data_IF_156256890927
#
_entry.id   IF_156256890927
#
_cell.length_a   1.000
_cell.length_b   1.000
_cell.length_c   1.000
_cell.angle_alpha   90.00
_cell.angle_beta   90.00
_cell.angle_gamma   90.00
#
_symmetry.space_group_name_H-M   'P 1'
#
loop_
_entity.id
_entity.type
_entity.pdbx_description
1 polymer ?
#
# COMPACT_ATOMS: atom_id res chain seq x y z
N UNK A 1 0.86 12.45 11.08
CA UNK A 1 -0.18 12.35 10.69
C UNK A 1 -1.34 10.99 11.28
N UNK A 2 -2.89 11.56 10.98
CA UNK A 2 -3.81 10.96 11.63
C UNK A 2 -4.78 10.42 10.17
N UNK A 3 -5.09 9.35 10.20
CA UNK A 3 -6.30 9.23 9.59
C UNK A 3 -7.56 9.19 10.36
N UNK A 4 -8.66 9.50 9.33
CA UNK A 4 -10.27 9.06 10.31
C UNK A 4 -10.81 8.76 9.26
N UNK A 5 -11.61 7.71 9.55
CA UNK A 5 -12.69 7.07 8.53
C UNK A 5 -13.57 8.01 8.28
N UNK A 6 -13.75 7.87 6.59
CA UNK A 6 -14.73 8.40 6.45
C UNK A 6 -14.28 10.59 6.74
N UNK A 7 -13.85 10.91 7.32
CA UNK A 7 -12.85 12.17 7.52
C UNK A 7 -11.66 12.30 7.00
N UNK A 8 -11.33 11.73 6.35
CA UNK A 8 -10.04 11.95 5.90
C UNK A 8 -8.37 12.04 6.69
N UNK A 9 -7.50 13.07 6.25
CA UNK A 9 -6.28 13.01 6.51
C UNK A 9 -6.06 14.24 7.48
N UNK A 10 -5.72 14.19 9.01
CA UNK A 10 -5.52 15.12 9.66
C UNK A 10 -3.90 15.69 10.68
N UNK A 11 -3.30 16.72 10.76
CA UNK A 11 -2.04 16.55 11.63
C UNK A 11 -2.82 16.78 12.88
N UNK A 12 -1.90 16.12 13.94
CA UNK A 12 -2.05 16.45 15.19
C UNK A 12 -1.00 16.45 15.86
N UNK A 13 -0.90 17.75 16.59
CA UNK A 13 0.18 18.32 17.39
C UNK A 13 0.61 17.53 18.97
N UNK A 14 1.37 16.69 18.92
CA UNK A 14 1.35 15.89 20.50
C UNK A 14 1.65 16.78 21.35
N UNK A 15 2.21 17.95 21.04
CA UNK A 15 2.39 18.63 22.69
C UNK A 15 1.36 19.53 22.89
N UNK A 16 0.40 20.35 21.82
CA UNK A 16 -0.55 21.15 22.47
C UNK A 16 -1.99 20.52 22.38
N UNK A 17 -1.94 18.77 21.51
CA UNK A 17 -3.44 17.95 21.55
C UNK A 17 -3.91 18.94 20.61
N UNK A 18 -3.69 19.91 19.89
CA UNK A 18 -4.44 20.16 18.56
C UNK A 18 -4.37 19.55 17.57
N UNK A 19 -5.54 19.56 16.43
CA UNK A 19 -5.16 19.01 15.31
C UNK A 19 -6.04 20.14 14.52
N UNK A 20 -5.61 19.85 13.09
CA UNK A 20 -6.27 20.73 11.75
C UNK A 20 -6.15 19.33 10.69
N UNK A 21 -6.69 19.57 10.03
CA UNK A 21 -6.66 19.40 8.52
C UNK A 21 -6.01 18.50 7.70
N UNK A 22 -5.47 18.23 7.19
CA UNK A 22 -4.47 18.25 6.34
C UNK A 22 -5.32 18.58 4.65
N UNK A 23 -4.12 19.66 4.41
CA UNK A 23 -5.02 19.71 3.32
C UNK A 23 -4.05 19.94 1.99
N UNK A 24 -4.02 19.10 0.99
CA UNK A 24 -2.98 19.31 0.32
C UNK A 24 -3.97 20.12 -1.50
N UNK A 25 -2.34 20.74 -1.66
CA UNK A 25 -2.52 21.97 -2.80
C UNK A 25 -2.13 21.06 -4.34
N UNK A 26 -3.39 20.70 -5.22
CA UNK A 26 -3.36 19.96 -6.06
C UNK A 26 -2.24 20.98 -7.64
N UNK A 27 -1.39 20.92 -7.30
CA UNK A 27 -0.01 21.84 -8.16
C UNK A 27 -0.97 21.95 -9.71
N UNK A 28 -1.43 21.21 -10.40
CA UNK A 28 -1.95 21.42 -11.36
C UNK A 28 -3.36 22.06 -11.49
N UNK A 29 -4.20 22.29 -10.46
CA UNK A 29 -5.48 22.90 -10.86
C UNK A 29 -5.69 23.77 -9.60
N UNK A 30 -4.38 24.07 -8.43
CA UNK A 30 -4.31 24.84 -7.44
C UNK A 30 -5.33 25.12 -7.02
N UNK A 31 -6.38 23.83 -6.75
CA UNK A 31 -7.22 23.73 -5.96
C UNK A 31 -6.71 23.07 -4.69
N UNK A 32 -7.02 23.50 -3.47
CA UNK A 32 -7.16 22.80 -2.23
C UNK A 32 -7.60 21.70 -2.23
N UNK A 33 -7.35 20.60 -2.28
CA UNK A 33 -8.09 19.06 -2.01
C UNK A 33 -7.59 18.71 -0.98
N UNK A 34 -8.83 18.87 0.02
CA UNK A 34 -8.80 17.46 1.18
C UNK A 34 -8.51 15.76 0.99
N UNK A 35 -8.15 15.39 1.33
CA UNK A 35 -7.96 13.81 1.62
C UNK A 35 -9.52 13.85 1.93
N UNK A 36 -10.57 13.94 1.27
CA UNK A 36 -12.14 13.94 1.74
C UNK A 36 -12.93 11.72 1.51
N UNK A 37 -11.46 11.42 1.41
CA UNK A 37 -11.97 9.91 0.97
C UNK A 37 -11.33 8.85 1.67
N UNK A 38 -11.52 7.21 1.81
CA UNK A 38 -11.25 6.40 2.15
C UNK A 38 -9.74 6.48 2.29
N UNK A 39 -9.06 7.19 3.27
CA UNK A 39 -7.95 6.58 3.47
C UNK A 39 -7.41 5.34 4.79
N UNK A 40 -6.92 4.49 4.33
CA UNK A 40 -6.74 3.15 4.87
C UNK A 40 -5.21 2.97 5.56
N UNK A 41 -4.43 3.66 5.11
CA UNK A 41 -3.42 3.60 5.95
C UNK A 41 -2.84 4.74 5.62
N UNK A 42 -1.80 5.01 6.91
CA UNK A 42 -0.64 6.35 6.86
C UNK A 42 0.55 5.84 7.52
N UNK A 43 1.57 5.46 6.85
CA UNK A 43 2.79 4.83 6.89
C UNK A 43 4.11 6.05 6.55
N UNK A 44 4.77 5.95 7.52
CA UNK A 44 6.21 6.54 7.60
C UNK A 44 7.59 5.16 6.70
N UNK A 45 7.21 5.39 5.35
CA UNK A 45 8.28 4.55 4.79
C UNK A 45 9.56 4.98 4.86
N UNK A 46 10.48 4.90 4.73
CA UNK A 46 12.49 4.94 5.13
C UNK A 46 12.63 6.39 4.77
N UNK A 47 13.24 7.27 5.06
CA UNK A 47 13.87 8.78 4.53
C UNK A 47 12.84 9.35 3.85
N UNK A 48 12.18 10.31 5.31
CA UNK A 48 11.30 11.25 4.95
C UNK A 48 10.32 11.39 4.15
N UNK A 49 9.64 10.00 4.20
CA UNK A 49 8.42 9.93 2.89
C UNK A 49 7.37 9.20 4.02
N UNK A 50 6.04 9.69 3.64
CA UNK A 50 4.96 8.88 4.13
C UNK A 50 4.12 8.77 3.08
N UNK A 51 3.68 7.12 2.76
CA UNK A 51 2.70 6.99 1.98
C UNK A 51 1.40 6.88 2.95
N UNK A 52 0.50 7.38 2.05
CA UNK A 52 -1.07 7.98 2.23
C UNK A 52 -1.68 6.85 1.57
N UNK A 53 -2.61 6.01 1.38
CA UNK A 53 -3.04 5.07 1.15
C UNK A 53 -4.24 4.19 0.93
N UNK A 54 -4.97 4.59 -0.28
CA UNK A 54 -6.81 4.52 0.27
C UNK A 54 -7.28 4.05 -1.36
N UNK A 55 -8.81 5.46 -1.84
CA UNK A 55 -8.85 4.97 -3.28
C UNK A 55 -8.08 5.93 -3.88
N UNK A 56 -6.49 4.68 -3.93
CA UNK A 56 -5.27 5.71 -5.34
C UNK A 56 -4.25 5.86 -3.88
N UNK A 57 -3.32 6.45 -4.23
CA UNK A 57 -1.92 6.25 -3.12
C UNK A 57 -1.53 7.43 -3.41
N UNK A 58 -0.13 8.14 -2.65
CA UNK A 58 0.15 9.51 -2.75
C UNK A 58 1.17 9.39 -1.59
N UNK A 59 2.60 9.82 -1.95
CA UNK A 59 3.48 10.05 -1.21
C UNK A 59 3.76 11.33 -1.17
N UNK A 60 3.75 11.27 0.27
CA UNK A 60 4.44 13.00 1.27
C UNK A 60 5.61 12.71 1.33
N UNK A 61 6.54 13.75 0.33
CA UNK A 61 7.99 13.93 0.99
C UNK A 61 7.70 14.81 2.31
N UNK A 62 8.45 14.54 3.27
CA UNK A 62 8.76 15.56 4.69
C UNK A 62 9.37 16.44 4.33
N UNK A 63 10.84 16.53 3.61
CA UNK A 63 11.75 17.71 3.76
C UNK A 63 10.78 18.68 2.63
N UNK A 64 10.65 18.46 1.71
CA UNK A 64 10.24 19.11 0.54
C UNK A 64 8.92 19.66 1.07
N UNK A 65 7.84 19.20 1.44
CA UNK A 65 6.30 19.04 1.61
C UNK A 65 5.84 18.80 0.50
N UNK A 66 6.27 17.93 -0.62
CA UNK A 66 5.50 18.04 -1.36
C UNK A 66 4.93 16.77 -1.47
N UNK A 67 3.67 16.57 -2.24
CA UNK A 67 2.94 15.16 -2.49
C UNK A 67 3.33 14.87 -4.06
N UNK A 68 3.41 13.56 -4.60
CA UNK A 68 3.55 12.69 -5.59
C UNK A 68 2.43 11.98 -5.59
N UNK A 69 1.43 12.00 -6.86
CA UNK A 69 0.62 10.63 -7.01
C UNK A 69 1.39 9.48 -6.54
N UNK A 70 1.30 8.56 -6.02
CA UNK A 70 1.13 7.25 -6.48
C UNK A 70 0.49 6.31 -7.65
N UNK A 71 1.28 6.46 -8.97
CA UNK A 71 0.70 6.14 -10.09
C UNK A 71 1.02 4.46 -10.61
N UNK A 72 -0.23 4.15 -10.24
CA UNK A 72 -0.25 2.55 -10.96
C UNK A 72 -0.39 2.51 -12.14
N UNK A 73 0.50 1.06 -12.87
CA UNK A 73 0.20 1.04 -14.52
C UNK A 73 -0.81 1.02 -14.99
N UNK A 74 -0.94 1.68 -16.13
CA UNK A 74 -1.91 2.02 -16.75
C UNK A 74 -3.59 1.04 -16.40
N UNK A 75 -3.15 -0.16 -16.80
CA UNK A 75 -4.01 -1.70 -16.78
C UNK A 75 -4.88 -1.41 -15.44
N UNK A 76 -4.48 -0.81 -14.23
CA UNK A 76 -4.91 -1.20 -13.14
C UNK A 76 -5.32 0.53 -12.40
N UNK A 77 -5.11 1.96 -13.22
CA UNK A 77 -5.45 2.85 -12.50
C UNK A 77 -6.69 3.02 -12.03
N UNK A 78 -7.45 2.38 -13.16
CA UNK A 78 -9.26 2.68 -13.28
C UNK A 78 -9.81 1.95 -12.11
N UNK A 79 -9.01 0.89 -11.48
CA UNK A 79 -9.96 -0.04 -10.24
C UNK A 79 -10.55 0.49 -9.74
N UNK A 80 -11.55 0.18 -8.98
CA UNK A 80 -12.67 0.57 -7.80
C UNK A 80 -11.89 0.23 -6.58
N UNK A 81 -11.33 -0.65 -6.45
CA UNK A 81 -10.89 -1.23 -5.29
C UNK A 81 -9.71 -0.27 -4.71
N UNK A 82 -9.56 -0.48 -2.83
CA UNK A 82 -8.74 0.40 -2.61
C UNK A 82 -7.59 -0.27 -2.72
N UNK A 83 -6.87 0.50 -2.78
CA UNK A 83 -5.23 0.32 -2.28
C UNK A 83 -4.89 -0.25 -1.14
N UNK A 84 -4.04 -1.06 -0.75
CA UNK A 84 -3.43 -1.46 0.72
C UNK A 84 -2.39 -1.65 0.83
N UNK A 85 -1.98 -1.33 1.93
CA UNK A 85 -0.58 -1.55 2.03
C UNK A 85 -0.40 -2.69 2.97
N UNK A 86 0.19 -3.88 2.79
CA UNK A 86 0.34 -5.10 3.43
C UNK A 86 1.94 -5.46 4.42
N UNK A 87 3.12 -4.87 3.55
CA UNK A 87 4.82 -4.79 3.76
C UNK A 87 5.39 -3.50 3.89
N UNK A 88 6.56 -3.18 4.30
CA UNK A 88 7.09 -2.48 4.39
C UNK A 88 8.55 -2.18 4.83
N UNK A 89 9.19 -2.01 3.90
CA UNK A 89 11.05 -2.07 5.18
C UNK A 89 11.57 -1.24 4.02
N UNK A 90 12.91 -0.77 4.04
CA UNK A 90 14.02 0.84 3.26
C UNK A 90 13.69 0.34 2.22
N UNK A 91 13.26 -0.83 1.60
CA UNK A 91 13.86 -0.83 0.09
C UNK A 91 12.57 -0.50 -0.37
N UNK A 92 11.52 -1.33 -0.19
CA UNK A 92 10.25 -1.58 -1.06
C UNK A 92 9.15 -1.54 -0.10
N UNK A 93 8.24 -1.28 -0.64
CA UNK A 93 6.54 -1.26 -0.15
C UNK A 93 6.08 -2.47 -0.95
N UNK A 94 5.05 -3.42 -0.52
CA UNK A 94 3.75 -4.07 -0.65
C UNK A 94 3.03 -3.66 -0.68
N UNK A 95 1.99 -3.71 -1.49
CA UNK A 95 0.91 -2.78 -2.08
C UNK A 95 0.04 -4.03 -2.44
N UNK A 96 -1.39 -4.22 -2.18
CA UNK A 96 -2.58 -4.75 -3.09
C UNK A 96 -3.97 -3.62 -3.27
N UNK A 97 -3.98 -4.41 -4.63
CA UNK A 97 -5.60 -3.77 -4.85
C UNK A 97 -6.02 -5.26 -5.54
N UNK A 98 -7.22 -5.62 -4.53
CA UNK A 98 -7.79 -6.44 -5.06
C UNK A 98 -6.70 -7.93 -5.08
N UNK A 99 -6.80 -8.74 -6.26
CA UNK A 99 -5.73 -9.93 -6.42
C UNK A 99 -4.61 -9.61 -6.84
N UNK A 100 -3.94 -8.45 -7.22
CA UNK A 100 -3.49 -7.97 -7.31
C UNK A 100 -1.95 -7.19 -7.00
N UNK A 101 -0.92 -8.19 -6.63
CA UNK A 101 0.55 -7.09 -5.86
C UNK A 101 1.12 -6.50 -6.86
N UNK A 102 1.46 -5.31 -6.05
CA UNK A 102 2.17 -4.15 -6.73
C UNK A 102 3.69 -4.07 -5.83
N UNK A 103 5.18 -3.67 -5.82
CA UNK A 103 6.45 -3.38 -5.02
C UNK A 103 6.37 -1.97 -5.63
N UNK A 104 6.28 -1.46 -5.12
CA UNK A 104 6.98 0.05 -4.75
C UNK A 104 8.40 0.74 -4.39
N UNK A 105 9.32 0.81 -4.93
CA UNK A 105 10.65 1.16 -4.63
C UNK A 105 10.59 2.16 -3.79
N UNK A 106 11.00 2.19 -2.43
CA UNK A 106 10.94 3.67 -1.18
C UNK A 106 12.38 4.47 -2.67
N UNK A 107 13.07 4.21 -2.98
CA UNK A 107 13.90 5.26 -3.44
C UNK A 107 13.77 6.23 -4.76
N UNK A 108 13.11 5.15 -6.09
CA UNK A 108 12.79 5.86 -6.95
C UNK A 108 10.87 6.06 -6.80
N UNK A 109 10.20 5.89 -6.51
CA UNK A 109 8.87 6.18 -6.59
C UNK A 109 8.13 5.34 -7.21
N UNK A 110 8.94 3.96 -7.64
CA UNK A 110 8.13 3.45 -9.20
C UNK A 110 7.14 2.31 -8.72
N UNK A 111 6.22 2.02 -9.06
CA UNK A 111 5.54 0.99 -9.04
C UNK A 111 5.52 0.18 -10.01
N UNK A 112 5.50 -1.45 -9.86
CA UNK A 112 5.53 -2.41 -10.73
C UNK A 112 4.80 -3.72 -10.26
N UNK A 113 3.82 -3.89 -11.67
CA UNK A 113 3.09 -5.69 -10.70
C UNK A 113 4.26 -6.23 -10.64
N UNK A 114 4.37 -7.10 -9.48
CA UNK A 114 4.56 -8.31 -9.09
C UNK A 114 4.08 -9.55 -9.76
N UNK A 115 2.92 -9.77 -9.11
CA UNK A 115 2.09 -10.76 -9.88
C UNK A 115 0.53 -10.42 -9.50
N UNK A 116 -0.08 -11.22 -10.17
CA UNK A 116 -1.71 -11.52 -9.88
C UNK A 116 -1.93 -12.89 -9.34
N UNK A 117 -2.60 -12.48 -8.11
CA UNK A 117 -3.23 -14.24 -7.61
C UNK A 117 -4.48 -14.44 -8.25
N UNK A 118 -4.94 -15.89 -8.35
CA UNK A 118 -6.26 -15.68 -9.51
C UNK A 118 -7.11 -15.39 -8.80
N UNK A 119 -8.21 -15.39 -9.49
CA UNK A 119 -9.06 -14.12 -9.85
C UNK A 119 -10.07 -14.66 -8.41
N UNK A 120 -10.38 -15.59 -8.08
CA UNK A 120 -10.86 -16.56 -6.92
C UNK A 120 -10.41 -16.27 -5.81
N UNK A 121 -9.18 -16.32 -6.11
CA UNK A 121 -8.40 -15.69 -4.71
C UNK A 121 -8.14 -14.56 -4.34
N UNK A 122 -8.98 -14.25 -2.77
CA UNK A 122 -8.67 -12.87 -1.99
C UNK A 122 -7.98 -12.96 -1.25
N UNK A 123 -6.57 -11.95 -1.43
CA UNK A 123 -5.51 -11.64 -0.45
C UNK A 123 -5.74 -11.16 0.58
N UNK A 124 -5.78 -11.93 1.86
CA UNK A 124 -5.82 -11.48 3.03
C UNK A 124 -4.39 -11.00 4.21
N UNK A 125 -3.16 -11.07 3.85
CA UNK A 125 -2.08 -10.56 4.38
C UNK A 125 -0.99 -11.14 3.29
N UNK A 126 -0.01 -10.71 3.84
CA UNK A 126 1.73 -10.79 3.02
C UNK A 126 2.73 -10.61 4.07
N UNK A 127 3.49 -11.18 3.85
CA UNK A 127 4.56 -10.54 4.06
C UNK A 127 5.67 -11.11 3.51
N UNK A 128 7.24 -10.54 3.88
CA UNK A 128 8.41 -10.96 3.21
C UNK A 128 9.43 -11.68 4.04
N UNK A 129 9.52 -12.90 3.72
CA UNK A 129 10.73 -13.59 4.10
C UNK A 129 12.35 -12.90 3.39
N UNK A 130 12.85 -12.18 4.26
CA UNK A 130 14.32 -11.82 3.64
C UNK A 130 15.50 -12.27 3.52
N UNK A 131 15.57 -13.80 4.29
CA UNK A 131 16.60 -14.96 4.19
C UNK A 131 16.35 -15.40 2.84
N UNK A 132 14.96 -15.66 2.37
CA UNK A 132 14.29 -16.91 1.40
C UNK A 132 13.94 -15.90 0.22
N UNK A 133 14.30 -14.19 0.13
CA UNK A 133 13.44 -13.79 -0.90
C UNK A 133 12.35 -13.92 -1.25
N UNK A 134 11.67 -14.52 -0.38
CA UNK A 134 9.96 -15.12 -0.90
C UNK A 134 9.13 -14.14 -0.01
N UNK A 135 8.05 -13.87 -0.93
CA UNK A 135 6.78 -13.25 -0.36
C UNK A 135 5.63 -14.04 -0.02
N UNK A 136 5.30 -14.43 1.19
CA UNK A 136 3.97 -15.08 1.82
C UNK A 136 2.70 -14.65 1.42
N UNK A 137 1.91 -15.08 0.96
CA UNK A 137 0.54 -14.68 0.80
C UNK A 137 -0.24 -15.65 1.11
N UNK A 138 -1.20 -14.87 2.24
CA UNK A 138 -2.53 -15.49 2.63
C UNK A 138 -3.58 -15.42 1.93
N UNK A 139 -4.43 -15.81 1.88
CA UNK A 139 -5.76 -15.70 1.12
C UNK A 139 -6.83 -16.66 1.31
N UNK A 140 -8.27 -16.16 1.03
CA UNK A 140 -9.35 -17.12 1.53
C UNK A 140 -9.21 -18.76 1.04
N UNK A 141 -8.04 -19.11 0.32
CA UNK A 141 -8.02 -20.27 -0.30
C UNK A 141 -6.88 -20.97 0.59
N UNK A 142 -6.03 -20.12 1.21
CA UNK A 142 -4.73 -21.11 1.60
C UNK A 142 -3.61 -20.05 1.56
N UNK A 143 -2.50 -20.47 1.83
CA UNK A 143 -1.23 -19.74 1.90
C UNK A 143 -0.80 -20.31 0.65
N UNK A 144 0.07 -18.89 -0.21
CA UNK A 144 0.46 -19.34 -1.07
C UNK A 144 2.21 -18.47 -1.36
N UNK A 145 3.13 -18.25 -1.79
CA UNK A 145 4.36 -17.93 -2.51
C UNK A 145 4.49 -17.46 -3.25
N UNK A 146 5.52 -15.90 -3.39
CA UNK A 146 5.90 -15.51 -4.65
C UNK A 146 7.53 -15.44 -4.60
N UNK A 147 8.28 -16.28 -5.37
CA UNK A 147 9.77 -16.27 -5.16
C UNK A 147 10.99 -15.50 -6.33
N UNK A 148 10.73 -14.04 -5.45
CA UNK A 148 11.59 -12.83 -5.96
C UNK A 148 12.51 -13.45 -7.42
N UNK A 149 13.33 -13.94 -7.34
CA UNK A 149 14.24 -14.47 -8.31
C UNK A 149 13.90 -15.26 -9.24
N UNK A 150 13.01 -16.12 -9.18
CA UNK A 150 12.32 -17.00 -9.93
C UNK A 150 11.03 -16.84 -10.28
N UNK A 151 10.42 -15.42 -10.46
CA UNK A 151 9.21 -15.17 -10.52
C UNK A 151 8.18 -15.53 -10.48
N UNK A 152 7.83 -16.11 -9.76
CA UNK A 152 7.14 -16.79 -9.76
C UNK A 152 5.90 -17.36 -8.75
N UNK A 153 4.65 -17.55 -9.14
CA UNK A 153 3.63 -17.72 -8.02
C UNK A 153 3.24 -19.52 -8.06
N UNK A 154 3.36 -19.43 -6.67
CA UNK A 154 3.47 -21.47 -6.23
C UNK A 154 1.80 -20.89 -5.13
N UNK A 155 1.65 -22.36 -5.17
CA UNK A 155 0.28 -22.32 -3.91
C UNK A 155 1.13 -23.37 -3.01
N UNK A 156 0.73 -23.02 -1.79
CA UNK A 156 1.59 -24.39 -0.80
C UNK A 156 0.20 -24.78 -0.30
N UNK A 157 0.15 -25.89 -0.62
CA UNK A 157 -0.82 -26.94 -0.29
C UNK A 157 -0.43 -27.18 0.82
N UNK A 158 -0.93 -26.68 1.75
CA UNK A 158 -1.38 -27.57 2.94
C UNK A 158 -3.16 -27.49 3.37
N UNK A 159 -3.67 -29.18 3.06
CA UNK A 159 -4.60 -29.23 3.22
C UNK A 159 -5.30 -28.82 4.84
N UNK A 160 -4.71 -27.84 5.21
CA UNK A 160 -5.07 -27.43 6.72
C UNK A 160 -5.78 -26.35 6.75
N UNK A 161 -5.29 -25.56 5.78
CA UNK A 161 -5.97 -23.83 5.83
C UNK A 161 -7.23 -23.65 5.15
N UNK A 162 -8.25 -23.08 5.74
CA UNK A 162 -9.48 -22.61 4.62
C UNK A 162 -9.10 -21.08 4.58
N UNK A 163 -8.56 -20.39 5.05
CA UNK A 163 -8.12 -19.42 5.21
C UNK A 163 -6.70 -18.75 6.19
N UNK A 164 -6.12 -17.72 5.67
CA UNK A 164 -4.99 -17.22 6.45
C UNK A 164 -5.70 -15.62 6.64
N UNK A 165 -5.49 -14.78 7.79
CA UNK A 165 -5.73 -13.86 7.70
C UNK A 165 -4.77 -12.87 8.71
N UNK A 166 -3.36 -13.51 9.06
CA UNK A 166 -2.41 -12.88 9.36
C UNK A 166 -1.07 -13.58 9.21
N UNK A 167 0.03 -13.12 9.16
CA UNK A 167 1.03 -13.84 8.36
C UNK A 167 2.00 -13.08 9.33
#
# INVERSE_FOLDING_TARGET
LISIYTKGLFVFNKRTGQYKRFVVVDEFTNRKTCFNGYVTLVNEVANDKIYIIGYGGWIYHIKDKKFTPLILPDKYGEKVSPLQMAYSNDEFSLLRQGNVIFMADIQTDSIQVLTEAPIDERITAMTYDKERRTIWIGTNRGLNYYHRDEKEYKHFHTGLFSSISHL
#
